data_IF_454489965806
#
_entry.id   IF_454489965806
#
_cell.length_a   1.000
_cell.length_b   1.000
_cell.length_c   1.000
_cell.angle_alpha   90.00
_cell.angle_beta   90.00
_cell.angle_gamma   90.00
#
_symmetry.space_group_name_H-M   'P 1'
#
loop_
_entity.id
_entity.type
_entity.pdbx_description
1 polymer ?
#
# COMPACT_ATOMS: atom_id res chain seq x y z
N UNK A 1 2.31 -10.18 0.84
CA UNK A 1 2.69 -8.97 1.23
C UNK A 1 2.19 -7.69 0.13
N UNK A 2 2.46 -8.19 -1.29
CA UNK A 2 1.76 -7.00 -1.95
C UNK A 2 0.18 -6.70 -1.58
N UNK A 3 -0.72 -7.93 -1.68
CA UNK A 3 -2.44 -7.84 -1.43
C UNK A 3 -2.37 -7.06 0.10
N UNK A 4 -1.63 -7.91 1.32
CA UNK A 4 -1.78 -7.19 2.47
C UNK A 4 -1.60 -5.57 2.66
N UNK A 5 -0.22 -5.06 1.64
CA UNK A 5 -0.82 -3.83 1.84
C UNK A 5 -1.66 -2.96 0.89
N UNK A 6 -2.14 -3.62 0.27
CA UNK A 6 -3.27 -2.92 -0.66
C UNK A 6 -4.79 -3.03 -0.07
N UNK A 7 -4.66 -4.46 1.10
CA UNK A 7 -5.81 -4.38 1.30
C UNK A 7 -5.65 -3.85 2.81
N UNK A 8 -4.67 -3.52 3.55
CA UNK A 8 -4.75 -2.28 4.44
C UNK A 8 -5.03 -0.82 4.14
N UNK A 9 -4.14 -0.63 2.90
CA UNK A 9 -4.17 1.08 2.66
C UNK A 9 -5.29 0.99 1.98
N UNK A 10 -6.50 0.28 1.67
CA UNK A 10 -7.31 0.51 0.34
C UNK A 10 -8.89 0.62 2.08
N UNK A 11 -8.68 -0.16 2.60
CA UNK A 11 -9.43 -0.54 3.74
C UNK A 11 -9.35 0.26 5.29
N UNK A 12 -9.17 1.65 4.83
CA UNK A 12 -9.13 2.53 6.07
C UNK A 12 -7.40 2.81 6.37
N UNK A 13 -6.64 1.93 6.43
CA UNK A 13 -5.63 2.45 6.93
C UNK A 13 -4.55 3.68 6.30
N UNK A 14 -5.07 3.98 4.74
CA UNK A 14 -3.94 4.74 3.92
C UNK A 14 -2.29 4.39 4.22
N UNK A 15 -1.39 5.24 3.07
CA UNK A 15 -0.30 5.09 3.10
C UNK A 15 0.51 5.01 4.07
N UNK A 16 0.15 6.18 4.81
CA UNK A 16 1.24 5.92 6.17
C UNK A 16 1.27 5.37 7.25
N UNK A 17 -0.29 4.80 7.65
CA UNK A 17 -0.67 4.01 8.80
C UNK A 17 -0.41 2.61 8.34
N UNK A 18 0.20 2.27 7.21
CA UNK A 18 0.05 0.64 6.25
C UNK A 18 1.88 0.82 6.14
N UNK A 19 2.63 1.80 5.95
CA UNK A 19 3.95 1.69 6.24
C UNK A 19 4.55 1.62 7.42
N UNK A 20 3.85 2.22 8.51
CA UNK A 20 3.96 1.92 10.42
C UNK A 20 3.75 0.82 10.30
N UNK A 21 2.68 0.06 10.32
CA UNK A 21 1.96 -1.09 10.78
C UNK A 21 2.85 -2.32 10.19
N UNK A 22 3.10 -2.52 8.51
CA UNK A 22 4.00 -3.43 8.39
C UNK A 22 5.35 -3.39 8.09
N UNK A 23 5.70 -2.03 8.77
CA UNK A 23 7.04 -2.14 8.68
C UNK A 23 7.78 -1.66 7.23
N UNK A 24 7.23 -1.35 6.60
CA UNK A 24 8.04 -1.00 4.90
C UNK A 24 7.90 0.34 4.74
N UNK A 25 8.60 0.46 3.78
CA UNK A 25 8.95 2.33 2.86
C UNK A 25 7.63 2.67 2.52
N UNK A 26 7.55 3.78 2.93
CA UNK A 26 6.56 4.06 2.04
C UNK A 26 6.01 4.50 0.57
N UNK A 27 7.45 4.23 0.34
CA UNK A 27 7.44 4.24 -1.66
C UNK A 27 6.86 2.61 -2.26
N UNK A 28 7.06 2.02 -0.70
CA UNK A 28 6.86 0.56 -1.54
C UNK A 28 4.98 0.46 -1.41
N UNK A 29 4.69 1.17 -0.52
CA UNK A 29 3.21 1.19 -0.79
C UNK A 29 2.71 1.73 -1.69
N UNK A 30 2.78 3.00 -2.10
CA UNK A 30 2.78 3.83 -3.19
C UNK A 30 2.68 3.23 -4.63
N UNK A 31 4.03 2.44 -4.64
CA UNK A 31 4.27 1.68 -5.82
C UNK A 31 3.74 0.33 -5.95
N UNK A 32 2.97 -0.11 -4.90
CA UNK A 32 2.16 -1.39 -4.68
C UNK A 32 0.72 -1.04 -5.35
N UNK A 33 0.58 0.38 -4.67
CA UNK A 33 -1.18 1.19 -5.07
C UNK A 33 -0.80 1.30 -6.39
N UNK A 34 -0.07 2.10 -6.82
CA UNK A 34 0.03 2.54 -8.12
C UNK A 34 0.09 1.44 -9.26
N UNK A 35 0.53 0.26 -9.26
CA UNK A 35 0.55 -1.20 -9.80
C UNK A 35 -0.29 -1.53 -9.60
N UNK A 36 -1.69 -1.26 -8.97
CA UNK A 36 -2.78 -1.89 -8.85
C UNK A 36 -4.12 -1.48 -9.65
N UNK A 37 -3.46 0.12 -10.26
CA UNK A 37 -4.35 0.68 -11.44
C UNK A 37 -3.35 0.77 -12.65
N UNK A 38 -3.14 -0.53 -13.24
CA UNK A 38 -2.09 -0.21 -14.63
C UNK A 38 -3.13 0.96 -15.34
N UNK A 39 -2.55 1.71 -15.22
CA UNK A 39 -3.25 3.23 -16.26
C UNK A 39 -3.74 1.72 -17.25
N UNK A 40 -5.09 2.36 -18.23
CA UNK A 40 -5.05 1.25 -19.08
C UNK A 40 -5.13 2.94 -19.80
#
# INVERSE_FOLDING_TARGET
MKEQITDMAINNGGIRDTARVLNVGINTVLRTLKNLNPDK
#
